data_IF_717146626340
#
_entry.id   IF_717146626340
#
_cell.length_a   1.000
_cell.length_b   1.000
_cell.length_c   1.000
_cell.angle_alpha   90.00
_cell.angle_beta   90.00
_cell.angle_gamma   90.00
#
_symmetry.space_group_name_H-M   'P 1'
#
loop_
_entity.id
_entity.type
_entity.pdbx_description
1 polymer ?
#
# COMPACT_ATOMS: atom_id res chain seq x y z
N UNK A 1 10.76 -21.28 -8.05
CA UNK A 1 10.04 -21.26 -9.24
C UNK A 1 8.66 -21.67 -9.24
N UNK A 2 8.05 -21.80 -7.71
CA UNK A 2 7.11 -23.19 -7.72
C UNK A 2 5.59 -23.01 -7.86
N UNK A 3 5.55 -22.11 -6.90
CA UNK A 3 3.86 -21.31 -6.35
C UNK A 3 3.32 -21.14 -7.55
N UNK A 4 2.01 -21.42 -7.59
CA UNK A 4 0.92 -21.62 -8.57
C UNK A 4 1.69 -21.95 -10.32
N UNK A 5 2.47 -22.93 -10.48
CA UNK A 5 3.06 -22.90 -11.80
C UNK A 5 4.53 -21.73 -12.03
N UNK A 6 4.58 -20.81 -11.07
CA UNK A 6 5.71 -19.93 -11.00
C UNK A 6 5.88 -18.78 -12.26
N UNK A 7 6.94 -18.02 -12.35
CA UNK A 7 6.81 -16.92 -12.95
C UNK A 7 6.52 -15.46 -12.12
N UNK A 8 6.91 -16.15 -11.22
CA UNK A 8 6.57 -14.60 -9.82
C UNK A 8 7.86 -14.12 -9.83
N UNK A 9 7.72 -12.95 -9.75
CA UNK A 9 8.43 -11.44 -9.45
C UNK A 9 8.60 -11.88 -8.30
N UNK A 10 9.59 -11.47 -7.05
CA UNK A 10 9.49 -11.37 -5.47
C UNK A 10 9.48 -10.05 -5.58
N UNK A 11 8.72 -8.72 -5.09
CA UNK A 11 8.97 -7.03 -4.80
C UNK A 11 9.29 -6.65 -3.78
N UNK A 12 8.77 -7.99 -2.67
CA UNK A 12 8.66 -7.94 -1.00
C UNK A 12 9.28 -8.43 -0.79
N UNK A 13 10.47 -8.85 0.51
CA UNK A 13 9.87 -10.05 1.39
C UNK A 13 10.08 -9.47 2.85
N UNK A 14 9.40 -10.05 3.98
CA UNK A 14 10.25 -10.23 5.23
C UNK A 14 10.06 -11.47 5.90
N UNK A 15 10.94 -11.52 6.74
CA UNK A 15 11.24 -13.19 7.14
C UNK A 15 12.43 -13.07 8.64
N UNK A 16 12.62 -13.93 9.38
CA UNK A 16 14.03 -14.31 9.84
C UNK A 16 15.09 -13.83 10.00
N UNK A 17 15.91 -12.73 9.11
CA UNK A 17 17.12 -13.30 8.53
C UNK A 17 17.82 -12.03 9.13
N UNK A 18 18.10 -12.39 10.95
CA UNK A 18 18.36 -11.53 11.58
C UNK A 18 18.88 -10.19 11.86
N UNK A 19 17.79 -9.33 11.32
CA UNK A 19 17.69 -7.89 10.93
C UNK A 19 17.06 -7.22 12.24
N UNK A 20 17.15 -5.48 12.55
CA UNK A 20 16.95 -4.86 13.51
C UNK A 20 15.18 -4.32 13.36
N UNK A 21 14.66 -4.72 13.96
CA UNK A 21 13.20 -5.01 14.18
C UNK A 21 12.32 -3.72 13.09
N UNK A 22 13.15 -3.01 13.07
CA UNK A 22 12.86 -1.08 12.35
C UNK A 22 13.66 -1.36 11.04
N UNK A 23 14.22 -2.30 10.56
CA UNK A 23 14.59 -2.13 9.03
C UNK A 23 14.13 -1.61 7.96
N UNK A 24 12.94 -1.73 7.94
CA UNK A 24 11.93 -1.41 6.89
C UNK A 24 11.75 0.46 7.29
N UNK A 25 11.79 0.47 8.19
CA UNK A 25 11.50 2.44 8.79
C UNK A 25 12.49 3.32 8.20
N UNK A 26 12.39 3.01 6.84
CA UNK A 26 12.94 3.83 5.46
C UNK A 26 12.61 5.05 4.87
N UNK A 27 13.14 5.55 4.71
CA UNK A 27 12.93 6.95 3.76
C UNK A 27 12.33 6.89 2.55
N UNK A 28 12.07 8.05 1.47
CA UNK A 28 11.60 7.68 0.65
C UNK A 28 12.52 7.43 -0.66
N UNK A 29 13.44 7.86 -0.25
CA UNK A 29 14.63 7.93 -1.50
C UNK A 29 15.01 6.25 -1.51
N UNK A 30 15.20 5.83 0.09
CA UNK A 30 15.29 4.30 -0.12
C UNK A 30 13.69 3.36 -0.66
N UNK A 31 12.50 3.81 -0.21
CA UNK A 31 11.15 2.79 -1.05
C UNK A 31 11.56 2.82 -2.22
N UNK A 32 11.91 4.44 -3.22
CA UNK A 32 12.41 4.53 -4.72
C UNK A 32 13.44 3.79 -5.07
N UNK A 33 14.33 3.61 -4.53
CA UNK A 33 15.77 2.69 -5.22
C UNK A 33 15.46 1.30 -5.33
N UNK A 34 14.76 0.80 -4.12
CA UNK A 34 14.64 0.08 -3.35
C UNK A 34 15.93 -0.32 -2.18
N UNK A 35 16.03 -1.44 -1.43
CA UNK A 35 16.91 -1.82 -0.50
C UNK A 35 17.04 -3.50 -0.34
N UNK A 36 17.98 -3.79 0.49
CA UNK A 36 17.65 -5.02 0.82
C UNK A 36 18.66 -6.18 0.06
N UNK A 37 18.66 -7.22 0.37
CA UNK A 37 19.16 -8.52 -0.26
C UNK A 37 17.79 -9.05 -0.99
N UNK A 38 17.80 -9.37 -1.91
CA UNK A 38 16.80 -10.43 -2.70
C UNK A 38 16.82 -11.97 -2.43
N UNK A 39 17.73 -12.54 -1.09
CA UNK A 39 18.03 -13.74 -0.89
C UNK A 39 17.07 -13.77 0.92
N UNK A 40 16.92 -11.83 1.37
CA UNK A 40 16.41 -12.05 2.68
C UNK A 40 15.16 -10.93 2.88
N UNK A 41 15.31 -10.12 3.61
CA UNK A 41 14.26 -9.21 3.80
C UNK A 41 14.80 -7.95 2.81
N UNK A 42 13.97 -7.72 1.55
CA UNK A 42 13.75 -6.49 0.48
C UNK A 42 12.73 -5.76 0.22
N UNK A 43 13.01 -4.70 -0.14
CA UNK A 43 12.12 -3.60 -1.19
C UNK A 43 12.44 -3.85 -2.70
N UNK A 44 11.94 -4.29 -3.49
CA UNK A 44 12.68 -4.06 -5.01
C UNK A 44 12.53 -2.74 -5.51
N UNK A 45 12.14 -1.64 -4.55
CA UNK A 45 12.26 -0.18 -5.26
C UNK A 45 10.81 0.10 -6.19
N UNK A 46 10.08 1.04 -5.76
CA UNK A 46 9.11 1.86 -6.15
C UNK A 46 9.02 2.02 -7.83
N UNK A 47 10.41 2.93 -8.10
CA UNK A 47 10.55 2.59 -9.87
C UNK A 47 10.56 0.92 -10.50
N UNK A 48 11.20 0.46 -9.91
CA UNK A 48 11.12 -0.86 -10.47
C UNK A 48 9.85 -1.30 -10.89
N UNK A 49 9.07 -1.33 -9.66
CA UNK A 49 7.45 -1.50 -9.43
C UNK A 49 6.76 -1.14 -10.09
N UNK A 50 7.37 0.38 -10.63
CA UNK A 50 6.29 1.01 -11.39
C UNK A 50 7.02 0.44 -12.98
N UNK A 51 7.86 0.70 -13.23
CA UNK A 51 8.00 -0.31 -14.58
C UNK A 51 7.83 -1.64 -14.93
N UNK A 52 8.00 -2.26 -13.90
CA UNK A 52 7.36 -3.65 -14.48
C UNK A 52 5.46 -3.75 -14.67
N UNK A 53 5.03 -3.13 -13.68
CA UNK A 53 3.45 -3.28 -13.38
C UNK A 53 2.73 -2.26 -14.33
N UNK A 54 3.66 -1.65 -14.99
CA UNK A 54 3.17 -0.31 -16.33
C UNK A 54 3.16 -1.00 -17.88
N UNK A 55 4.06 -2.05 -17.82
CA UNK A 55 4.48 -2.62 -18.98
C UNK A 55 3.33 -3.36 -19.49
N UNK A 56 2.75 -3.95 -18.72
CA UNK A 56 1.33 -5.36 -19.01
C UNK A 56 0.71 -5.15 -17.54
N UNK A 57 -0.80 -5.35 -17.94
CA UNK A 57 -1.51 -6.01 -16.14
C UNK A 57 -1.18 -7.27 -15.59
N UNK A 58 -0.66 -6.95 -14.92
CA UNK A 58 -0.39 -8.41 -13.61
C UNK A 58 -1.11 -8.22 -12.54
N UNK A 59 -0.99 -9.59 -12.02
CA UNK A 59 -1.34 -9.98 -10.86
C UNK A 59 -0.58 -9.82 -9.60
N UNK A 60 -1.13 -9.72 -8.41
CA UNK A 60 -0.33 -9.80 -7.08
C UNK A 60 -0.85 -10.54 -6.37
N UNK A 61 0.24 -11.45 -5.95
CA UNK A 61 0.08 -12.11 -4.55
C UNK A 61 1.10 -12.21 -3.42
N UNK A 62 -0.10 -12.23 -2.42
CA UNK A 62 0.94 -11.88 -1.02
C UNK A 62 0.85 -13.56 -0.24
N UNK A 63 1.91 -13.88 0.06
CA UNK A 63 1.79 -14.94 0.31
C UNK A 63 2.33 -14.75 1.82
N UNK A 64 1.18 -15.46 3.13
CA UNK A 64 1.73 -15.01 4.20
C UNK A 64 1.76 -16.12 5.28
N UNK A 65 2.76 -16.19 6.08
CA UNK A 65 2.69 -17.07 7.29
C UNK A 65 2.68 -16.22 9.14
N UNK A 66 2.24 -17.30 9.69
CA UNK A 66 2.17 -16.63 10.55
C UNK A 66 3.43 -17.53 11.46
N UNK A 67 3.65 -16.94 12.92
CA UNK A 67 4.39 -18.04 13.33
C UNK A 67 4.25 -19.68 14.02
N UNK A 68 2.85 -19.41 14.67
CA UNK A 68 2.31 -20.88 14.19
C UNK A 68 2.76 -21.78 13.13
N UNK A 69 2.81 -21.11 12.08
CA UNK A 69 3.36 -21.94 10.69
C UNK A 69 1.86 -21.84 9.95
N UNK A 70 0.55 -21.32 10.12
CA UNK A 70 -0.42 -21.47 9.60
C UNK A 70 -0.28 -20.30 8.24
N UNK A 71 0.14 -20.71 6.65
CA UNK A 71 -0.02 -19.92 5.82
C UNK A 71 -1.25 -19.55 5.60
N UNK A 72 -1.42 -18.57 4.41
CA UNK A 72 -2.79 -18.02 3.75
C UNK A 72 -1.79 -17.48 2.47
N UNK A 73 -2.67 -16.73 1.81
CA UNK A 73 -2.48 -16.03 0.84
C UNK A 73 -3.94 -14.86 0.57
N UNK A 74 -3.32 -13.90 -0.08
CA UNK A 74 -4.93 -12.67 -0.90
C UNK A 74 -4.18 -12.76 -2.55
N UNK A 75 -4.62 -12.93 -3.51
CA UNK A 75 -4.35 -12.33 -5.04
C UNK A 75 -5.30 -11.28 -5.26
N UNK A 76 -4.56 -10.87 -6.06
CA UNK A 76 -5.35 -9.45 -7.08
C UNK A 76 -4.97 -9.38 -8.54
N UNK A 77 -6.47 -10.00 -9.48
CA UNK A 77 -5.71 -9.98 -10.81
C UNK A 77 -5.80 -8.56 -11.17
N UNK A 78 -5.91 -7.87 -10.46
CA UNK A 78 -5.27 -6.26 -11.25
C UNK A 78 -4.54 -5.70 -10.18
N UNK A 79 -3.03 -5.28 -10.61
CA UNK A 79 -2.01 -4.48 -10.04
C UNK A 79 -1.29 -3.55 -10.70
N UNK A 80 -1.37 -2.62 -10.22
CA UNK A 80 -0.34 -1.68 -10.63
C UNK A 80 -0.03 -0.12 -9.55
N UNK A 81 1.24 0.07 -10.14
CA UNK A 81 1.42 1.91 -9.02
C UNK A 81 1.60 2.53 -10.50
N UNK A 82 0.92 4.17 -9.75
CA UNK A 82 1.57 5.14 -10.94
C UNK A 82 3.49 6.04 -10.85
N UNK A 83 3.89 6.41 -11.39
CA UNK A 83 4.88 7.12 -11.23
C UNK A 83 5.03 8.17 -10.06
N UNK A 84 6.62 8.85 -9.63
CA UNK A 84 6.20 9.58 -8.94
C UNK A 84 6.12 10.52 -8.66
N UNK A 85 5.60 10.96 -10.15
CA UNK A 85 4.68 12.70 -9.80
C UNK A 85 3.50 12.14 -9.16
N UNK A 86 3.14 11.48 -9.68
CA UNK A 86 1.74 10.60 -8.78
C UNK A 86 1.81 10.01 -7.18
N UNK A 87 2.93 10.00 -7.14
CA UNK A 87 3.12 9.57 -5.80
C UNK A 87 3.15 8.01 -5.22
N UNK A 88 3.63 6.94 -6.74
CA UNK A 88 3.11 6.22 -6.89
C UNK A 88 1.43 5.66 -6.03
N UNK A 89 0.86 5.72 -6.76
CA UNK A 89 -0.49 6.23 -6.30
C UNK A 89 -0.92 4.03 -6.50
N UNK A 90 -1.92 3.52 -5.73
CA UNK A 90 -1.91 1.70 -6.06
C UNK A 90 -3.36 2.11 -6.64
N UNK A 91 -3.27 0.85 -7.55
CA UNK A 91 -4.26 0.64 -8.42
C UNK A 91 -4.71 -1.37 -7.98
N UNK A 92 -5.72 -1.63 -7.24
CA UNK A 92 -5.82 -3.23 -7.00
C UNK A 92 -7.56 -3.58 -6.84
N UNK A 93 -7.56 -4.23 -7.54
CA UNK A 93 -8.75 -5.03 -7.58
C UNK A 93 -8.87 -6.78 -7.96
N UNK A 94 -10.05 -7.21 -7.68
CA UNK A 94 -10.29 -8.62 -8.43
C UNK A 94 -10.10 -9.62 -7.11
N UNK A 95 -9.75 -9.27 -5.86
CA UNK A 95 -9.60 -10.02 -5.00
C UNK A 95 -10.08 -11.63 -5.00
N UNK A 96 -8.80 -12.48 -4.42
CA UNK A 96 -8.99 -14.04 -3.92
C UNK A 96 -8.24 -14.67 -3.03
N UNK A 97 -8.61 -15.47 -2.51
CA UNK A 97 -7.54 -15.95 -1.72
C UNK A 97 -8.14 -16.09 -0.44
N UNK A 98 -7.48 -16.85 0.64
CA UNK A 98 -8.11 -17.30 1.84
C UNK A 98 -7.68 -16.89 3.07
N UNK A 99 -6.56 -15.15 2.75
CA UNK A 99 -6.11 -14.55 3.88
C UNK A 99 -7.39 -13.16 4.31
N UNK A 100 -8.32 -13.09 3.53
CA UNK A 100 -9.00 -12.42 3.38
C UNK A 100 -8.55 -10.65 2.74
N UNK A 101 -9.36 -9.94 2.39
CA UNK A 101 -9.36 -8.93 1.86
C UNK A 101 -9.00 -7.79 2.84
N UNK A 102 -7.55 -7.43 2.69
CA UNK A 102 -6.85 -5.99 3.46
C UNK A 102 -6.73 -4.92 2.73
N UNK A 103 -6.58 -4.46 1.92
CA UNK A 103 -5.85 -4.28 0.85
C UNK A 103 -7.03 -2.77 0.19
N UNK A 104 -8.06 -3.34 -0.56
CA UNK A 104 -9.36 -2.61 -1.26
C UNK A 104 -9.89 -1.72 -0.48
N UNK A 105 -10.20 -1.84 0.73
CA UNK A 105 -10.89 -0.98 1.35
C UNK A 105 -9.97 0.17 1.38
N UNK A 106 -8.66 0.00 2.05
CA UNK A 106 -7.87 1.35 2.68
C UNK A 106 -6.75 1.30 1.77
N UNK A 107 -6.11 0.92 1.08
CA UNK A 107 -4.86 0.81 0.38
C UNK A 107 -4.98 1.39 -1.51
N UNK A 108 -6.00 1.25 -1.93
CA UNK A 108 -6.88 1.20 -3.18
C UNK A 108 -6.91 2.94 -3.46
N UNK A 109 -6.38 2.96 -4.46
CA UNK A 109 -6.27 4.42 -5.07
C UNK A 109 -5.27 5.44 -4.11
N UNK A 110 -4.85 4.82 -2.93
CA UNK A 110 -3.74 5.63 -2.13
C UNK A 110 -2.40 6.09 -2.54
N UNK A 111 -1.92 7.52 -2.13
CA UNK A 111 -0.55 7.54 -2.56
C UNK A 111 0.42 6.65 -1.60
N UNK A 112 1.75 6.31 -2.10
CA UNK A 112 2.45 5.66 -1.12
C UNK A 112 3.25 6.93 -0.09
N UNK A 113 3.26 6.61 1.01
CA UNK A 113 3.56 7.02 1.96
C UNK A 113 4.65 6.92 2.81
N UNK A 114 5.88 7.84 3.49
CA UNK A 114 7.20 7.24 4.28
C UNK A 114 7.17 8.28 5.10
N UNK A 115 8.51 7.65 6.03
CA UNK A 115 8.44 8.68 7.43
C UNK A 115 8.95 10.07 6.84
N UNK A 116 9.52 10.73 6.15
CA UNK A 116 9.57 11.60 5.63
C UNK A 116 8.55 12.17 4.66
N UNK A 117 7.63 11.92 4.18
CA UNK A 117 6.96 12.04 2.82
C UNK A 117 5.10 11.88 2.79
N UNK A 118 4.47 12.05 3.75
CA UNK A 118 3.43 11.92 3.81
C UNK A 118 2.18 12.40 2.85
N UNK A 119 1.87 11.48 2.47
CA UNK A 119 0.91 11.27 1.27
C UNK A 119 -0.76 11.05 1.57
N UNK A 120 -0.71 10.39 2.86
CA UNK A 120 -2.03 9.77 3.51
C UNK A 120 -3.03 11.02 3.83
N UNK A 121 -4.21 10.14 3.87
CA UNK A 121 -5.32 10.98 4.03
C UNK A 121 -5.85 11.40 5.19
N UNK A 122 -4.59 11.04 6.57
CA UNK A 122 -4.96 11.52 8.32
C UNK A 122 -4.14 12.37 8.39
N UNK A 123 -4.95 12.99 9.52
CA UNK A 123 -4.30 14.48 10.23
C UNK A 123 -2.32 14.08 10.54
N UNK A 124 -2.36 13.81 10.73
CA UNK A 124 -0.82 12.74 11.40
C UNK A 124 -0.35 12.18 10.18
N UNK A 125 0.66 11.83 10.16
CA UNK A 125 1.78 10.72 9.27
C UNK A 125 1.91 9.40 9.32
N UNK A 126 0.49 8.85 8.90
CA UNK A 126 0.34 7.31 9.31
C UNK A 126 1.81 6.07 9.11
N UNK A 127 2.75 6.83 8.29
CA UNK A 127 3.85 5.78 8.31
C UNK A 127 4.95 5.96 9.39
N UNK A 128 4.49 7.33 10.09
CA UNK A 128 5.40 7.47 11.35
C UNK A 128 4.34 7.26 12.42
N UNK A 129 3.40 6.73 12.06
CA UNK A 129 2.91 6.42 13.71
C UNK A 129 2.71 4.31 13.43
N UNK A 130 2.90 4.21 12.59
CA UNK A 130 2.68 2.82 12.41
C UNK A 130 3.61 1.92 11.82
N UNK A 131 5.20 2.98 11.78
CA UNK A 131 6.39 2.54 11.76
C UNK A 131 7.00 1.83 10.09
N UNK A 132 5.69 2.00 9.18
CA UNK A 132 5.95 1.40 7.97
C UNK A 132 5.89 2.24 6.62
N UNK A 133 6.49 2.38 5.60
CA UNK A 133 6.12 2.89 4.55
C UNK A 133 4.84 1.98 3.84
N UNK A 134 3.61 2.58 3.56
CA UNK A 134 3.06 1.87 2.87
C UNK A 134 1.84 2.87 1.85
N UNK A 135 0.96 2.34 1.56
CA UNK A 135 -0.37 2.69 0.46
C UNK A 135 -1.92 3.08 1.75
N UNK A 136 -1.12 4.23 3.12
CA UNK A 136 -1.88 4.27 3.28
C UNK A 136 -2.88 5.25 3.04
N UNK A 137 -4.17 5.13 4.12
CA UNK A 137 -5.28 6.34 3.77
C UNK A 137 -5.09 6.83 5.50
N UNK A 138 -6.58 6.07 6.16
CA UNK A 138 -6.35 6.76 7.47
C UNK A 138 -6.98 5.61 8.72
N UNK A 139 -5.12 4.78 8.36
CA UNK A 139 -4.16 4.62 8.28
C UNK A 139 -4.46 3.00 7.46
N UNK A 140 -4.28 2.26 7.69
CA UNK A 140 -4.35 0.80 7.11
C UNK A 140 -5.02 -0.54 7.36
N UNK A 141 -5.22 -1.49 6.94
CA UNK A 141 -6.13 -2.91 6.99
C UNK A 141 -4.60 -3.70 6.86
N UNK A 142 -3.37 -3.32 6.42
CA UNK A 142 -2.69 -4.08 6.35
C UNK A 142 -1.14 -3.09 5.71
N UNK A 143 -0.27 -3.55 6.33
CA UNK A 143 1.22 -3.04 6.56
C UNK A 143 2.67 -4.20 6.82
N UNK A 144 2.69 -4.46 5.32
CA UNK A 144 3.73 -5.32 5.20
C UNK A 144 5.00 -4.82 5.78
N UNK A 145 5.12 -3.83 6.13
CA UNK A 145 6.34 -2.81 5.98
C UNK A 145 6.50 -2.54 7.73
N UNK A 146 5.65 -2.75 8.35
CA UNK A 146 5.86 -2.06 9.69
C UNK A 146 6.84 -3.11 10.41
N UNK A 147 7.11 -3.03 11.73
CA UNK A 147 7.68 -3.21 12.69
C UNK A 147 7.61 -4.79 12.56
N UNK A 148 9.28 -5.39 12.59
CA UNK A 148 9.06 -7.11 12.21
C UNK A 148 9.11 -7.23 14.31
N UNK A 149 7.88 -7.57 14.87
CA UNK A 149 8.05 -7.97 16.60
C UNK A 149 7.89 -9.46 16.01
N UNK A 150 7.45 -10.50 15.10
CA UNK A 150 7.15 -11.80 15.25
C UNK A 150 6.21 -12.16 15.86
N UNK A 151 4.92 -12.34 15.89
CA UNK A 151 3.95 -12.58 16.72
C UNK A 151 3.18 -11.87 17.68
N UNK A 152 2.75 -12.12 18.66
CA UNK A 152 1.47 -10.79 19.41
C UNK A 152 2.45 -9.66 20.00
N UNK A 153 2.06 -8.44 20.26
CA UNK A 153 2.69 -7.49 20.53
C UNK A 153 1.71 -6.79 20.97
N UNK A 154 1.51 -6.09 22.48
CA UNK A 154 0.85 -4.77 23.24
C UNK A 154 0.81 -3.73 22.19
N UNK A 155 1.49 -3.49 21.36
CA UNK A 155 1.27 -2.08 20.77
C UNK A 155 0.29 -2.27 19.90
N UNK A 156 -0.47 -0.96 19.36
CA UNK A 156 -1.16 -0.87 17.95
C UNK A 156 -0.54 -1.25 16.77
N UNK A 157 -0.64 -2.19 16.09
CA UNK A 157 -1.12 -1.84 14.58
C UNK A 157 0.50 -1.76 13.80
N UNK A 158 1.62 -1.33 14.60
CA UNK A 158 2.65 -0.92 14.00
C UNK A 158 3.67 -2.27 13.31
N UNK A 159 3.04 -3.41 13.85
CA UNK A 159 3.37 -4.64 12.98
C UNK A 159 3.55 -4.63 11.75
N UNK A 160 4.10 -6.16 11.01
CA UNK A 160 3.55 -6.79 10.45
C UNK A 160 2.25 -7.62 10.10
N UNK A 161 1.16 -6.46 9.84
CA UNK A 161 -0.17 -6.59 9.67
C UNK A 161 -0.97 -7.10 8.81
N UNK A 162 -2.20 -7.96 8.72
CA UNK A 162 -2.93 -7.95 7.59
C UNK A 162 -4.04 -8.38 8.80
N UNK A 163 -5.30 -7.63 8.40
CA UNK A 163 -6.49 -7.07 9.29
C UNK A 163 -7.23 -8.38 9.45
N UNK A 164 -7.55 -8.84 8.08
CA UNK A 164 -8.52 -9.79 7.72
C UNK A 164 -8.52 -10.99 8.55
N UNK A 165 -7.25 -11.19 8.13
CA UNK A 165 -6.93 -12.77 8.97
C UNK A 165 -5.99 -12.68 10.64
N UNK A 166 -4.91 -11.81 11.00
CA UNK A 166 -4.17 -12.03 12.44
C UNK A 166 -4.68 -10.65 13.42
N UNK A 167 -5.70 -9.97 12.27
CA UNK A 167 -5.75 -8.17 12.94
C UNK A 167 -4.89 -7.25 13.35
N UNK A 168 -4.39 -6.81 14.23
CA UNK A 168 -3.47 -5.43 14.59
C UNK A 168 -2.53 -6.11 15.66
N UNK A 169 -2.79 -6.93 16.12
CA UNK A 169 -1.78 -7.04 17.58
C UNK A 169 -1.20 -8.43 17.09
N UNK A 170 -0.85 -9.05 16.11
CA UNK A 170 -0.12 -10.13 15.89
C UNK A 170 0.91 -9.59 14.44
N UNK A 171 1.82 -9.93 14.28
CA UNK A 171 2.73 -9.47 12.99
C UNK A 171 3.19 -10.91 12.70
N UNK A 172 3.01 -10.99 11.62
CA UNK A 172 3.51 -12.45 10.47
C UNK A 172 4.96 -12.39 10.61
N UNK A 173 5.61 -13.98 10.81
CA UNK A 173 6.15 -14.16 10.73
C UNK A 173 7.23 -14.07 9.47
N UNK A 174 6.61 -14.67 8.41
CA UNK A 174 6.96 -14.30 6.77
C UNK A 174 5.92 -13.89 5.66
N UNK A 175 6.50 -12.79 5.03
CA UNK A 175 5.62 -12.52 4.03
C UNK A 175 6.16 -11.77 3.13
N UNK A 176 5.51 -12.25 1.61
CA UNK A 176 6.15 -11.93 0.08
C UNK A 176 5.06 -11.47 -0.77
N UNK A 177 5.45 -10.57 -1.24
CA UNK A 177 4.73 -10.04 -1.89
C UNK A 177 5.20 -10.51 -3.55
N UNK A 178 4.81 -10.43 -4.81
CA UNK A 178 4.97 -11.22 -5.57
C UNK A 178 4.63 -10.66 -7.00
N UNK A 179 4.60 -10.54 -8.06
CA UNK A 179 3.93 -10.21 -9.06
C UNK A 179 4.30 -10.81 -10.74
N UNK A 180 3.13 -11.08 -11.41
CA UNK A 180 2.97 -11.84 -12.54
C UNK A 180 1.96 -11.21 -13.37
N UNK A 181 2.16 -11.40 -14.47
CA UNK A 181 1.84 -11.10 -15.97
C UNK A 181 0.29 -11.70 -15.59
N UNK A 182 -1.11 -11.09 -15.64
CA UNK A 182 -2.11 -11.79 -15.63
C UNK A 182 -2.21 -13.19 -16.86
N UNK A 183 -1.90 -12.44 -18.08
CA UNK A 183 -1.88 -13.40 -19.75
C UNK A 183 -0.82 -14.63 -19.37
N UNK A 184 0.00 -14.83 -18.18
CA UNK A 184 1.08 -15.98 -17.96
C UNK A 184 0.93 -17.17 -18.13
N UNK A 185 0.62 -17.41 -19.31
CA UNK A 185 0.86 -18.79 -20.07
C UNK A 185 1.70 -19.65 -19.21
N UNK A 186 0.89 -20.78 -18.20
CA UNK A 186 1.89 -21.92 -17.77
C UNK A 186 2.48 -22.81 -18.93
N UNK A 187 3.96 -22.46 -19.21
CA UNK A 187 4.48 -23.49 -20.01
C UNK A 187 4.51 -24.93 -19.35
N UNK A 188 3.44 -25.55 -20.26
CA UNK A 188 3.68 -27.22 -19.84
C UNK A 188 4.58 -27.67 -20.33
N UNK A 189 5.77 -27.82 -19.08
CA UNK A 189 6.54 -28.72 -18.99
C UNK A 189 6.67 -29.72 -18.02
N UNK A 190 5.38 -30.36 -18.48
CA UNK A 190 4.71 -31.71 -18.18
C UNK A 190 3.41 -32.15 -19.27
N UNK A 191 4.15 -32.72 -20.49
CA UNK A 191 3.08 -33.43 -21.41
C UNK A 191 3.38 -32.75 -22.79
N UNK A 192 4.31 -33.03 -23.50
CA UNK A 192 4.53 -32.85 -24.87
C UNK A 192 3.37 -32.75 -25.63
N UNK A 193 2.56 -31.65 -25.35
CA UNK A 193 1.34 -31.51 -26.72
C UNK A 193 1.78 -30.74 -27.74
N UNK A 194 2.17 -30.99 -29.23
CA UNK A 194 2.05 -30.35 -30.12
C UNK A 194 1.62 -29.28 -30.71
N UNK A 195 0.33 -29.42 -29.87
CA UNK A 195 -1.01 -28.57 -30.58
C UNK A 195 -0.98 -26.90 -30.63
N UNK A 196 0.21 -26.36 -29.50
CA UNK A 196 0.13 -24.83 -29.59
C UNK A 196 1.06 -24.13 -30.68
N UNK A 197 1.53 -24.95 -31.88
CA UNK A 197 1.76 -23.81 -33.04
C UNK A 197 0.69 -24.10 -34.26
N UNK A 198 -0.84 -23.64 -34.44
CA UNK A 198 -1.29 -22.98 -35.11
C UNK A 198 -1.80 -21.44 -35.04
N UNK A 199 -1.51 -20.59 -34.35
CA UNK A 199 -1.60 -19.25 -35.29
C UNK A 199 -0.21 -18.25 -35.62
N UNK A 200 0.23 -18.73 -36.38
CA UNK A 200 1.27 -17.63 -37.35
C UNK A 200 0.60 -17.57 -38.50
N UNK A 201 0.18 -15.92 -38.55
CA UNK A 201 -0.88 -15.82 -40.08
C UNK A 201 -0.02 -15.78 -41.04
N UNK A 202 0.13 -17.22 -42.22
CA UNK A 202 1.10 -17.06 -43.25
C UNK A 202 0.12 -16.33 -44.68
N UNK A 203 0.64 -15.24 -44.61
CA UNK A 203 0.66 -14.53 -46.20
C UNK A 203 1.67 -13.42 -45.66
N UNK A 204 3.04 -13.63 -46.66
CA UNK A 204 3.95 -12.63 -47.16
C UNK A 204 4.60 -12.53 -48.30
N UNK A 205 3.99 -13.61 -49.51
CA UNK A 205 5.39 -12.95 -50.84
C UNK A 205 6.10 -12.32 -50.69
N UNK A 206 7.37 -11.75 -50.49
CA UNK A 206 8.09 -10.80 -51.01
C UNK A 206 7.66 -10.36 -52.69
N UNK A 207 7.27 -9.31 -52.81
CA UNK A 207 7.14 -8.48 -54.25
C UNK A 207 7.77 -7.59 -53.98
N UNK A 208 8.55 -7.37 -55.50
CA UNK A 208 9.87 -6.50 -55.34
C UNK A 208 9.14 -5.22 -55.30
N UNK A 209 10.12 -4.23 -54.51
CA UNK A 209 9.48 -2.69 -54.68
C UNK A 209 9.53 -1.57 -55.65
N UNK A 210 8.29 -1.22 -55.95
CA UNK A 210 7.83 -0.42 -57.08
C UNK A 210 8.29 1.38 -56.69
N UNK A 211 9.61 1.74 -57.27
CA UNK A 211 10.47 3.01 -56.97
C UNK A 211 9.29 3.82 -57.74
N UNK A 212 8.35 4.65 -56.54
CA UNK A 212 8.09 5.78 -56.74
C UNK A 212 7.91 6.59 -56.04
N UNK A 213 8.59 8.39 -56.33
CA UNK A 213 8.73 9.20 -55.17
C UNK A 213 7.41 9.78 -54.96
N UNK A 214 7.03 10.01 -54.05
CA UNK A 214 6.34 11.11 -53.64
C UNK A 214 7.07 12.43 -53.37
N UNK A 215 5.95 13.36 -54.04
CA UNK A 215 6.78 14.77 -53.92
C UNK A 215 6.46 15.16 -52.06
N UNK A 216 7.17 16.17 -52.15
CA UNK A 216 7.11 16.72 -51.02
C UNK A 216 5.76 17.37 -50.65
N UNK A 217 4.60 17.25 -49.11
CA UNK A 217 4.00 18.21 -49.09
C UNK A 217 4.77 19.43 -48.98
N UNK A 218 3.47 20.76 -48.95
CA UNK A 218 3.67 21.60 -48.76
C UNK A 218 3.81 22.16 -47.39
N UNK A 219 4.27 23.20 -46.94
CA UNK A 219 4.14 23.85 -45.20
C UNK A 219 3.14 24.29 -45.19
N UNK A 220 2.00 23.52 -43.94
CA UNK A 220 0.77 24.14 -42.89
C UNK A 220 1.42 25.65 -42.96
N UNK A 221 0.16 26.45 -43.13
CA UNK A 221 0.37 28.02 -42.58
C UNK A 221 0.15 27.69 -40.93
N UNK A 222 1.43 28.97 -40.58
CA UNK A 222 1.41 29.37 -39.04
C UNK A 222 0.32 29.97 -38.28
N UNK A 223 -0.33 29.34 -37.78
CA UNK A 223 -1.50 30.28 -37.19
C UNK A 223 -0.63 30.60 -36.12
N UNK A 224 -0.12 32.35 -36.03
CA UNK A 224 0.10 32.85 -34.92
C UNK A 224 -1.21 33.03 -33.89
N UNK A 225 -1.20 32.56 -32.79
CA UNK A 225 -1.99 33.06 -31.59
C UNK A 225 -1.50 34.41 -31.18
N UNK A 226 -2.72 35.32 -31.12
CA UNK A 226 -3.00 36.73 -30.71
C UNK A 226 -2.18 36.99 -29.52
N UNK A 227 -1.28 37.69 -29.20
CA UNK A 227 -1.21 38.67 -27.77
C UNK A 227 -2.85 38.52 -26.97
N UNK A 228 -2.23 37.99 -25.39
CA UNK A 228 -2.97 38.35 -24.73
C UNK A 228 -3.50 39.77 -24.22
N UNK A 229 -4.93 40.54 -24.41
CA UNK A 229 -4.77 41.97 -23.94
C UNK A 229 -4.26 41.97 -22.43
N UNK A 230 -4.03 43.17 -21.89
CA UNK A 230 -4.20 42.84 -20.33
C UNK A 230 -4.50 43.41 -19.43
N UNK A 231 -5.18 42.63 -18.37
CA UNK A 231 -5.64 42.73 -17.36
C UNK A 231 -6.30 44.06 -16.72
N UNK A 232 -7.57 44.32 -16.53
CA UNK A 232 -7.80 45.76 -16.02
C UNK A 232 -7.06 45.75 -14.58
N UNK A 233 -6.97 46.98 -14.33
CA UNK A 233 -6.04 47.85 -13.14
C UNK A 233 -7.11 47.92 -11.67
N UNK A 234 -6.93 47.19 -10.77
CA UNK A 234 -7.60 47.69 -9.50
C UNK A 234 -7.34 48.86 -9.11
N UNK A 235 -8.66 49.58 -8.69
CA UNK A 235 -9.05 50.60 -8.30
C UNK A 235 -9.22 50.13 -6.62
N UNK A 236 -8.77 50.95 -5.91
CA UNK A 236 -8.71 50.55 -4.47
C UNK A 236 -9.95 50.77 -3.54
N UNK A 237 -11.09 49.75 -3.02
CA UNK A 237 -11.92 50.09 -2.07
C UNK A 237 -11.91 50.80 -0.67
N UNK A 238 -12.50 51.70 -0.27
CA UNK A 238 -11.86 53.05 0.87
C UNK A 238 -12.62 52.09 1.88
N UNK A 239 -11.71 51.97 3.11
CA UNK A 239 -11.88 52.41 4.43
C UNK A 239 -12.93 52.95 5.06
N UNK A 240 -13.96 52.18 5.67
CA UNK A 240 -14.93 53.17 6.02
C UNK A 240 -15.26 52.37 7.68
N UNK A 241 -15.20 53.00 9.24
CA UNK A 241 -15.16 53.15 10.30
C UNK A 241 -16.20 53.09 10.65
N UNK A 242 -16.65 52.23 11.90
CA UNK A 242 -17.98 52.57 13.56
C UNK A 242 -19.07 51.08 12.88
N UNK A 243 -19.40 50.56 13.68
CA UNK A 243 -19.55 50.95 15.44
C UNK A 243 -19.75 49.51 16.01
N UNK A 244 -19.36 49.25 17.31
CA UNK A 244 -20.10 48.32 17.87
C UNK A 244 -21.48 48.94 18.08
N UNK A 245 -22.30 47.75 18.96
CA UNK A 245 -22.78 47.86 20.58
C UNK A 245 -22.73 46.29 21.25
N UNK A 246 -22.80 46.48 22.30
CA UNK A 246 -23.01 45.57 23.17
C UNK A 246 -23.16 44.51 23.33
N UNK A 247 -23.08 43.49 25.09
CA UNK A 247 -23.92 42.48 25.68
C UNK A 247 -24.88 41.27 24.96
N UNK A 248 -24.13 40.62 25.72
CA UNK A 248 -24.89 39.96 27.11
C UNK A 248 -24.31 38.73 26.88
N UNK A 249 -23.45 38.49 28.25
CA UNK A 249 -23.17 37.19 28.73
C UNK A 249 -24.60 36.95 29.51
N UNK A 250 -25.18 35.08 29.24
CA UNK A 250 -25.76 34.46 30.27
C UNK A 250 -25.12 33.00 30.68
N UNK A 251 -25.18 32.67 31.42
CA UNK A 251 -24.12 31.56 32.11
C UNK A 251 -25.53 30.57 32.15
N UNK A 252 -25.40 29.34 31.83
CA UNK A 252 -26.02 27.90 32.59
C UNK A 252 -25.39 27.31 33.19
N UNK A 253 -25.18 27.15 34.42
CA UNK A 253 -24.92 26.03 35.20
C UNK A 253 -26.10 24.59 35.13
N UNK A 254 -25.67 23.60 34.78
CA UNK A 254 -26.58 22.73 35.45
C UNK A 254 -25.86 21.91 36.65
N UNK A 255 -25.83 21.59 37.67
CA UNK A 255 -25.18 20.77 38.46
C UNK A 255 -26.40 19.84 38.44
N UNK A 256 -26.47 18.18 38.85
CA UNK A 256 -26.83 17.27 39.31
C UNK A 256 -26.07 16.20 39.76
N UNK A 257 -25.29 16.08 40.90
CA UNK A 257 -25.67 15.29 42.05
C UNK A 257 -25.54 14.18 42.11
N UNK A 258 -24.47 13.36 42.40
CA UNK A 258 -24.17 12.22 43.50
C UNK A 258 -25.77 10.92 43.35
N UNK A 259 -24.86 9.79 43.05
CA UNK A 259 -25.01 9.27 44.44
C UNK A 259 -24.27 7.50 44.07
N UNK A 260 -23.42 7.44 45.36
CA UNK A 260 -22.27 6.29 45.61
C UNK A 260 -23.01 6.05 46.61
N UNK A 261 -22.84 3.95 46.07
CA UNK A 261 -23.36 3.32 47.13
C UNK A 261 -21.86 2.38 47.30
N UNK A 262 -21.17 2.45 48.54
CA UNK A 262 -20.46 1.69 49.30
C UNK A 262 -20.88 0.19 49.60
N UNK A 263 -19.92 -0.81 49.70
CA UNK A 263 -20.38 -1.67 51.23
C UNK A 263 -18.91 -1.47 51.97
N UNK A 264 -19.55 -1.77 53.30
CA UNK A 264 -18.55 -1.81 54.25
C UNK A 264 -17.35 -3.05 54.35
N UNK A 265 -16.09 -3.02 55.10
CA UNK A 265 -16.14 -3.74 55.31
C UNK A 265 -16.23 -4.29 56.58
N UNK A 266 -16.02 -5.70 56.90
CA UNK A 266 -15.83 -6.68 58.00
C UNK A 266 -14.76 -8.27 57.47
N UNK A 267 -13.30 -8.01 57.60
CA UNK A 267 -13.07 -8.73 59.04
C UNK A 267 -13.44 -10.03 59.25
N UNK A 268 -12.65 -11.12 58.77
CA UNK A 268 -11.25 -11.10 59.74
C UNK A 268 -10.68 -12.09 59.11
N UNK A 269 -9.46 -12.49 58.73
CA UNK A 269 -8.43 -13.99 59.60
C UNK A 269 -8.66 -15.08 59.94
N UNK A 270 -7.63 -16.16 59.57
CA UNK A 270 -5.93 -15.78 59.46
C UNK A 270 -5.68 -17.19 58.89
N UNK A 271 -4.32 -17.51 58.71
CA UNK A 271 -3.52 -19.08 58.51
C UNK A 271 -4.04 -20.48 58.14
N UNK A 272 -3.41 -20.56 57.01
CA UNK A 272 -1.85 -21.09 56.71
C UNK A 272 -1.78 -22.05 55.79
N UNK A 273 0.01 -21.68 55.06
CA UNK A 273 0.39 -22.59 54.73
C UNK A 273 0.04 -24.03 54.44
N UNK A 274 0.30 -24.52 52.97
CA UNK A 274 1.45 -25.56 52.59
C UNK A 274 1.10 -27.19 52.48
N UNK A 275 1.84 -28.24 52.21
CA UNK A 275 1.82 -28.36 50.70
C UNK A 275 1.46 -30.15 51.19
N UNK A 276 1.42 -30.65 49.75
CA UNK A 276 2.26 -31.69 49.17
C UNK A 276 1.45 -33.01 49.21
N UNK A 277 1.31 -33.56 47.78
CA UNK A 277 1.80 -34.76 47.39
C UNK A 277 1.15 -35.94 47.62
N UNK A 278 0.41 -36.50 46.63
CA UNK A 278 0.28 -38.17 45.83
C UNK A 278 -0.88 -38.24 45.25
#
# INVERSE_FOLDING_TARGET
MDTDGGGWTVIQRRGNFNRSKDYFYKDWKSFKAGFGDIEKDFWLGNDNIFALTNQRLNSIRFDLKAVDGERRYALYDTFWIEDENRKYTLHISDYSGDAGDSMISRSDNMMFTTKDQKNDKFDDNCAVAFKGAWWHNACHDANLNGLYHRGTHDSFADGVNWRSWKGYHESLDTTEMKIRPKNFRKTAILNGDPSAETDRPKNSKSNPLPTDTPARPNPLPTDTPARPNPLPKDTPSKVSDSTKPSNNSISSKSSNHSDAVKPSSDSDSVWTDSPNSK
#
